data_IF_335587802884
#
_entry.id   IF_335587802884
#
_cell.length_a   1.000
_cell.length_b   1.000
_cell.length_c   1.000
_cell.angle_alpha   90.00
_cell.angle_beta   90.00
_cell.angle_gamma   90.00
#
_symmetry.space_group_name_H-M   'P 1'
#
loop_
_entity.id
_entity.type
_entity.pdbx_description
1 polymer ?
#
# COMPACT_ATOMS: atom_id res chain seq x y z
N UNK A 1 6.11 0.85 -16.93
CA UNK A 1 5.90 2.10 -15.48
C UNK A 1 7.09 2.89 -15.19
N UNK A 2 7.45 3.64 -15.32
CA UNK A 2 8.62 4.35 -14.27
C UNK A 2 9.02 4.32 -13.05
N UNK A 3 7.62 3.83 -12.49
CA UNK A 3 7.94 3.92 -11.16
C UNK A 3 8.50 2.05 -10.12
N UNK A 4 7.98 1.15 -11.31
CA UNK A 4 8.07 -0.31 -11.15
C UNK A 4 9.23 -1.20 -12.32
N UNK A 5 9.89 -1.67 -11.31
CA UNK A 5 10.68 -2.72 -12.13
C UNK A 5 10.64 -3.76 -11.65
N UNK A 6 10.47 -4.83 -12.52
CA UNK A 6 10.33 -5.84 -12.50
C UNK A 6 8.96 -6.71 -11.34
N UNK A 7 8.26 -5.56 -11.59
CA UNK A 7 7.18 -5.57 -10.18
C UNK A 7 7.50 -5.47 -9.19
N UNK A 8 8.34 -4.42 -9.14
CA UNK A 8 9.38 -3.90 -7.88
C UNK A 8 8.51 -2.29 -7.65
N UNK A 9 8.93 -1.73 -6.76
CA UNK A 9 8.87 -0.28 -6.99
C UNK A 9 10.32 0.09 -6.64
N UNK A 10 10.91 1.26 -7.68
CA UNK A 10 11.96 0.74 -8.07
C UNK A 10 12.68 2.18 -6.56
N UNK A 11 11.54 3.05 -6.28
CA UNK A 11 11.82 4.07 -5.27
C UNK A 11 10.17 4.90 -4.81
N UNK A 12 10.23 5.31 -3.65
CA UNK A 12 9.02 5.56 -3.20
C UNK A 12 8.75 7.37 -3.46
N UNK A 13 8.12 7.26 -4.38
CA UNK A 13 8.08 9.18 -5.39
C UNK A 13 8.17 10.34 -3.84
N UNK A 14 8.44 11.22 -4.22
CA UNK A 14 8.84 12.09 -3.25
C UNK A 14 7.45 13.40 -3.41
N UNK A 15 7.23 13.16 -4.63
CA UNK A 15 5.93 14.75 -5.12
C UNK A 15 4.83 13.35 -4.56
N UNK A 16 3.61 14.41 -3.80
CA UNK A 16 2.25 13.53 -3.33
C UNK A 16 1.64 13.26 -4.36
N UNK A 17 1.16 13.46 -5.69
CA UNK A 17 0.35 13.03 -6.77
C UNK A 17 1.27 11.75 -7.24
N UNK A 18 2.33 11.71 -7.43
CA UNK A 18 3.37 10.31 -7.75
C UNK A 18 3.27 9.35 -6.69
N UNK A 19 3.79 9.66 -5.39
CA UNK A 19 2.82 8.86 -4.10
C UNK A 19 2.01 7.98 -4.41
N UNK A 20 0.87 9.17 -4.89
CA UNK A 20 -0.43 8.87 -4.64
C UNK A 20 -0.74 7.51 -5.20
N UNK A 21 0.03 7.46 -6.69
CA UNK A 21 -0.65 6.78 -7.83
C UNK A 21 0.27 5.34 -7.84
N UNK A 22 1.09 5.60 -7.00
CA UNK A 22 1.83 4.73 -6.70
C UNK A 22 1.31 3.79 -5.38
N UNK A 23 0.58 4.27 -4.38
CA UNK A 23 0.08 3.86 -3.56
C UNK A 23 -0.98 2.98 -4.27
N UNK A 24 -2.13 3.56 -4.91
CA UNK A 24 -3.27 3.14 -5.55
C UNK A 24 -2.93 2.34 -5.95
N UNK A 25 -1.96 2.15 -6.75
CA UNK A 25 -1.47 0.50 -7.78
C UNK A 25 -1.23 -0.79 -6.63
N UNK A 26 -0.82 -0.43 -5.26
CA UNK A 26 -0.59 -1.70 -4.50
C UNK A 26 -1.54 -1.93 -3.52
N UNK A 27 -2.98 -0.91 -3.53
CA UNK A 27 -3.64 -0.79 -2.98
C UNK A 27 -4.47 -1.92 -3.65
N UNK A 28 -4.76 -2.03 -5.16
CA UNK A 28 -5.19 -3.19 -5.88
C UNK A 28 -4.77 -4.76 -5.66
N UNK A 29 -3.60 -4.92 -4.66
CA UNK A 29 -3.27 -6.24 -4.12
C UNK A 29 -4.10 -6.66 -3.17
N UNK A 30 -5.00 -5.53 -2.56
CA UNK A 30 -5.99 -5.71 -1.33
C UNK A 30 -7.26 -6.34 -2.14
N UNK A 31 -7.82 -7.06 -1.36
CA UNK A 31 -9.83 -7.50 -1.30
C UNK A 31 -10.34 -6.34 -0.79
N UNK A 32 -11.28 -6.14 -1.78
CA UNK A 32 -12.35 -5.10 -0.63
C UNK A 32 -13.25 -6.16 0.45
N UNK A 33 -13.21 -6.03 1.64
CA UNK A 33 -14.43 -6.43 2.60
C UNK A 33 -13.56 -7.81 3.21
N UNK A 34 -12.14 -7.31 3.27
CA UNK A 34 -11.10 -8.59 3.94
C UNK A 34 -10.81 -7.64 4.94
N UNK A 35 -10.30 -8.50 6.36
CA UNK A 35 -9.70 -7.39 7.27
C UNK A 35 -8.28 -8.39 7.19
N UNK A 36 -7.19 -7.43 7.08
CA UNK A 36 -5.46 -7.87 6.85
C UNK A 36 -5.03 -8.05 8.49
N UNK A 37 -4.51 -8.84 9.00
CA UNK A 37 -3.61 -8.56 10.39
C UNK A 37 -2.36 -8.06 9.40
N UNK A 38 -1.53 -7.13 10.66
CA UNK A 38 -0.43 -5.91 10.20
C UNK A 38 0.63 -6.70 9.59
N UNK A 39 0.96 -7.88 9.84
CA UNK A 39 1.75 -8.94 9.06
C UNK A 39 1.28 -9.60 7.77
N UNK A 40 0.14 -9.58 7.30
CA UNK A 40 -0.44 -10.18 6.19
C UNK A 40 0.07 -8.84 5.12
N UNK A 41 -0.52 -7.26 5.97
CA UNK A 41 -0.45 -5.85 5.08
C UNK A 41 1.21 -6.03 4.85
N UNK A 42 2.26 -6.40 5.67
CA UNK A 42 3.17 -6.16 5.37
C UNK A 42 4.21 -7.31 4.13
N UNK A 43 3.44 -8.17 4.23
CA UNK A 43 4.14 -9.52 3.39
C UNK A 43 3.91 -8.78 1.72
N UNK A 44 2.35 -8.42 1.94
CA UNK A 44 2.02 -7.80 0.44
C UNK A 44 2.02 -6.34 0.05
N UNK A 45 2.64 -5.93 0.89
CA UNK A 45 3.85 -4.82 0.61
C UNK A 45 5.16 -4.57 0.02
N UNK A 46 5.77 -5.53 1.01
CA UNK A 46 6.99 -6.11 0.47
C UNK A 46 7.07 -6.67 -1.02
N UNK A 47 6.49 -7.31 -0.85
CA UNK A 47 6.14 -7.81 -2.36
C UNK A 47 6.53 -6.53 -3.73
N UNK A 48 6.38 -5.39 -3.53
CA UNK A 48 6.10 -4.29 -4.25
C UNK A 48 7.80 -3.66 -3.36
N UNK A 49 7.65 -3.12 -2.44
CA UNK A 49 9.04 -2.48 -1.65
C UNK A 49 9.26 -2.79 -0.81
N UNK A 50 10.64 -2.72 0.15
CA UNK A 50 11.34 -3.97 1.35
C UNK A 50 10.78 -2.68 2.47
N UNK A 51 10.49 -1.30 2.32
CA UNK A 51 10.35 -0.32 3.44
C UNK A 51 8.74 -0.34 3.28
N UNK A 52 7.70 -1.43 3.63
CA UNK A 52 6.82 -1.70 3.74
C UNK A 52 6.50 -0.82 4.96
N UNK A 53 7.05 -0.50 5.94
CA UNK A 53 6.30 -0.10 7.52
C UNK A 53 5.97 1.80 6.86
N UNK A 54 6.60 2.43 5.81
CA UNK A 54 6.18 3.83 5.05
C UNK A 54 4.99 3.42 4.32
N UNK A 55 5.10 2.71 3.28
CA UNK A 55 4.24 2.82 2.32
C UNK A 55 2.92 1.97 3.56
N UNK A 56 2.66 1.48 3.91
CA UNK A 56 1.54 1.30 5.18
C UNK A 56 1.06 2.33 5.48
N UNK A 57 1.61 3.30 6.25
CA UNK A 57 1.51 4.35 6.78
C UNK A 57 0.99 5.45 5.99
N UNK A 58 1.75 5.55 4.75
CA UNK A 58 1.29 6.58 3.70
C UNK A 58 -0.45 5.98 3.19
N UNK A 59 -0.25 4.93 2.93
CA UNK A 59 -1.51 3.71 2.60
C UNK A 59 -2.74 4.24 3.86
N UNK A 60 -2.60 4.17 4.74
CA UNK A 60 -3.47 4.60 5.78
C UNK A 60 -3.95 6.20 5.62
N UNK A 61 -2.34 6.89 5.71
CA UNK A 61 -2.96 8.50 5.89
C UNK A 61 -3.64 9.03 4.68
N UNK A 62 -3.48 8.58 3.11
CA UNK A 62 -4.36 8.40 1.79
C UNK A 62 -5.24 8.16 2.22
N UNK A 63 -5.79 7.50 3.10
CA UNK A 63 -7.63 6.71 3.09
C UNK A 63 -7.62 5.50 2.46
N UNK A 64 -6.92 5.25 1.37
CA UNK A 64 -6.49 4.01 0.99
C UNK A 64 -6.85 2.43 1.68
N UNK A 65 -5.84 2.35 2.96
CA UNK A 65 -6.39 1.09 3.87
C UNK A 65 -6.89 1.79 5.05
N UNK A 66 -7.75 1.51 5.72
CA UNK A 66 -8.10 1.81 7.36
C UNK A 66 -7.91 0.74 8.75
N UNK A 67 -7.14 1.26 9.34
CA UNK A 67 -6.80 0.79 10.60
C UNK A 67 -7.81 0.76 11.71
N UNK A 68 -8.46 -0.26 12.07
CA UNK A 68 -9.13 -0.70 13.33
C UNK A 68 -8.37 -1.65 13.90
N UNK A 69 -9.93 -1.90 15.40
CA UNK A 69 -9.16 -2.70 16.35
C UNK A 69 -8.56 -4.39 15.74
N UNK A 70 -9.42 -4.69 14.79
CA UNK A 70 -9.22 -5.83 14.22
C UNK A 70 -8.41 -5.86 13.08
N UNK A 71 -7.76 -4.90 12.47
CA UNK A 71 -6.90 -5.17 11.43
C UNK A 71 -6.89 -4.19 10.46
N UNK A 72 -6.67 -4.51 9.04
CA UNK A 72 -6.22 -3.27 8.06
C UNK A 72 -7.41 -3.84 7.15
N UNK A 73 -8.36 -2.83 6.29
CA UNK A 73 -9.07 -2.93 5.55
C UNK A 73 -8.61 -2.13 4.03
N UNK A 74 -9.06 -2.83 2.80
CA UNK A 74 -9.09 -1.50 2.08
C UNK A 74 -10.32 -0.70 1.74
N UNK A 75 -9.93 0.26 1.81
CA UNK A 75 -11.30 1.75 1.63
C UNK A 75 -11.90 1.98 0.13
N UNK A 76 -12.65 1.40 0.19
CA UNK A 76 -13.97 1.36 -1.19
C UNK A 76 -14.11 3.23 -1.34
N UNK A 77 -13.90 3.01 -3.09
CA UNK A 77 -13.76 4.52 -3.19
C UNK A 77 -15.64 5.41 -3.50
#
# INVERSE_FOLDING_TARGET
>A
DTFFEYGKLKAIPTQRKKERIVLEVIAQAFEYDRIYTEREVNIIIADFHDDFCTIRRDMVGEQLLDRDTMGYLRVKP
#
